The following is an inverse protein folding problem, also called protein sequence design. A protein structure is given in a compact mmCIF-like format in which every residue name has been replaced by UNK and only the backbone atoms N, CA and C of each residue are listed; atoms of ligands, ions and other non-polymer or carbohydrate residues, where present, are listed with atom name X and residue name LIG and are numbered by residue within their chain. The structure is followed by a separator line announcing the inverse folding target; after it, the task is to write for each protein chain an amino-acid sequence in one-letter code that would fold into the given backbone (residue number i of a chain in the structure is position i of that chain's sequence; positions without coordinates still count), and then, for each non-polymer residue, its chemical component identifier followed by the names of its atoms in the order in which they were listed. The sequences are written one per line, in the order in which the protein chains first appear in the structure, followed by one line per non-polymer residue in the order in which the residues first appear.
data_IF_972370607647
#
_entry.id   IF_972370607647
#
_cell.length_a   1.000
_cell.length_b   1.000
_cell.length_c   1.000
_cell.angle_alpha   90.00
_cell.angle_beta   90.00
_cell.angle_gamma   90.00
#
_symmetry.space_group_name_H-M   'P 1'
#
loop_
_entity.id
_entity.type
_entity.pdbx_description
1 polymer ?
#
# COMPACT_ATOMS: atom_id res chain seq x y z
N UNK A 1 -50.38 5.73 -4.71
CA UNK A 1 -50.00 6.26 -6.48
C UNK A 1 -49.00 6.89 -6.60
N UNK A 2 -47.68 6.49 -7.30
CA UNK A 2 -46.76 6.67 -6.99
C UNK A 2 -45.29 6.29 -6.58
N UNK A 3 -44.67 5.31 -7.05
CA UNK A 3 -43.61 4.87 -7.66
C UNK A 3 -42.02 5.86 -7.11
N UNK A 4 -41.55 5.28 -6.03
CA UNK A 4 -40.09 6.20 -6.14
C UNK A 4 -39.23 4.52 -6.29
N UNK A 5 -38.37 5.18 -7.46
CA UNK A 5 -37.47 3.80 -8.13
C UNK A 5 -35.99 3.86 -7.07
N UNK A 6 -35.67 2.87 -6.71
CA UNK A 6 -34.64 2.35 -6.45
C UNK A 6 -33.57 3.25 -7.36
N UNK A 7 -32.09 3.97 -6.85
CA UNK A 7 -30.76 3.89 -7.33
C UNK A 7 -30.07 3.50 -6.25
N UNK A 8 -29.26 2.94 -5.80
CA UNK A 8 -28.27 2.38 -5.16
C UNK A 8 -27.60 1.60 -5.70
N UNK A 9 -26.47 2.40 -6.47
CA UNK A 9 -24.93 1.47 -6.55
C UNK A 9 -23.95 1.81 -5.60
N UNK A 10 -24.13 1.16 -4.89
CA UNK A 10 -22.42 1.34 -3.96
C UNK A 10 -21.12 0.22 -4.55
N UNK A 11 -20.30 1.12 -5.38
CA UNK A 11 -19.07 -0.19 -5.85
C UNK A 11 -18.33 -0.64 -4.45
N UNK A 12 -18.87 -0.96 -3.40
CA UNK A 12 -18.07 -1.68 -2.63
C UNK A 12 -16.99 -2.99 -3.58
N UNK A 13 -15.84 -2.76 -3.37
CA UNK A 13 -15.24 -4.04 -3.65
C UNK A 13 -15.04 -5.07 -2.31
N UNK A 14 -16.43 -5.48 -2.60
CA UNK A 14 -16.75 -6.98 -1.47
C UNK A 14 -16.12 -8.17 -2.36
N UNK A 15 -15.40 -8.70 -1.91
CA UNK A 15 -15.09 -10.57 -2.25
C UNK A 15 -15.73 -10.88 -1.73
N UNK A 16 -16.68 -11.48 -2.69
CA UNK A 16 -17.85 -12.44 -2.61
C UNK A 16 -17.28 -13.79 -2.90
N UNK A 17 -17.37 -14.61 -1.64
CA UNK A 17 -17.42 -15.64 -1.40
C UNK A 17 -18.88 -16.42 -1.84
N UNK A 18 -18.68 -16.66 -3.07
CA UNK A 18 -19.90 -17.64 -3.52
C UNK A 18 -19.21 -19.56 -3.35
N UNK A 19 -20.15 -19.92 -2.46
CA UNK A 19 -19.59 -21.57 -1.88
C UNK A 19 -20.30 -22.40 -3.04
N UNK A 20 -20.17 -22.72 -4.41
CA UNK A 20 -19.90 -23.27 -5.11
C UNK A 20 -19.29 -24.62 -5.57
N UNK A 21 -19.80 -25.34 -5.19
CA UNK A 21 -18.35 -26.84 -5.54
C UNK A 21 -17.89 -27.13 -6.80
N UNK A 22 -17.93 -26.32 -7.88
CA UNK A 22 -17.17 -26.84 -9.27
C UNK A 22 -15.79 -27.03 -8.89
N UNK A 23 -15.18 -28.25 -9.66
CA UNK A 23 -14.31 -28.72 -9.81
C UNK A 23 -12.93 -27.65 -10.10
N UNK A 24 -12.50 -27.29 -9.46
CA UNK A 24 -11.80 -26.24 -9.86
C UNK A 24 -10.44 -27.01 -10.76
N UNK A 25 -10.54 -26.96 -12.34
CA UNK A 25 -9.74 -27.14 -13.23
C UNK A 25 -8.66 -26.36 -12.81
N UNK A 26 -7.53 -27.40 -12.57
CA UNK A 26 -6.43 -26.20 -12.16
C UNK A 26 -6.00 -25.63 -13.30
N UNK A 27 -6.24 -23.59 -13.36
CA UNK A 27 -6.14 -22.99 -14.20
C UNK A 27 -4.50 -23.08 -14.83
N UNK A 28 -3.76 -23.42 -15.90
CA UNK A 28 -2.35 -23.50 -15.96
C UNK A 28 -1.99 -22.22 -16.01
N UNK A 29 -1.31 -21.69 -14.88
CA UNK A 29 -0.67 -20.01 -14.66
C UNK A 29 -0.14 -20.06 -16.13
N UNK A 30 -0.50 -18.91 -16.78
CA UNK A 30 0.42 -18.11 -18.22
C UNK A 30 1.28 -17.39 -17.76
N UNK A 31 2.31 -18.24 -18.01
CA UNK A 31 4.00 -17.03 -17.89
C UNK A 31 3.69 -15.75 -18.24
N UNK A 32 3.91 -15.04 -17.04
CA UNK A 32 4.01 -13.45 -17.64
C UNK A 32 5.53 -12.80 -17.42
N UNK A 33 5.50 -11.66 -18.52
CA UNK A 33 6.92 -10.94 -18.42
C UNK A 33 6.51 -9.26 -17.96
N UNK A 34 7.17 -8.44 -17.85
CA UNK A 34 7.00 -6.93 -17.50
C UNK A 34 7.82 -6.45 -18.26
N UNK A 35 8.04 -6.43 -19.63
CA UNK A 35 8.80 -5.81 -20.65
C UNK A 35 8.68 -4.66 -21.41
N UNK A 36 7.04 -4.25 -21.40
CA UNK A 36 6.67 -3.00 -21.97
C UNK A 36 6.73 -2.61 -21.35
N UNK A 37 7.07 -1.00 -21.22
CA UNK A 37 7.61 -0.10 -20.22
C UNK A 37 7.21 1.42 -20.64
N UNK A 38 6.34 2.19 -19.95
CA UNK A 38 6.11 3.51 -20.26
C UNK A 38 6.76 4.62 -19.05
N UNK A 39 7.51 5.88 -19.20
CA UNK A 39 7.95 6.03 -18.32
C UNK A 39 6.60 7.39 -18.34
N UNK A 40 6.42 7.56 -17.09
CA UNK A 40 5.61 8.41 -16.43
C UNK A 40 5.89 9.63 -16.81
N UNK A 41 7.20 10.18 -16.94
CA UNK A 41 8.05 11.73 -16.51
C UNK A 41 9.44 11.23 -17.32
N UNK A 42 9.72 12.74 -17.23
CA UNK A 42 11.29 12.76 -18.51
C UNK A 42 12.09 13.01 -17.25
N UNK A 43 11.68 13.40 -15.95
CA UNK A 43 12.96 13.83 -14.63
C UNK A 43 13.69 12.54 -14.12
N UNK A 44 14.22 12.62 -13.15
CA UNK A 44 15.00 11.97 -12.19
C UNK A 44 14.89 12.55 -10.86
N UNK A 45 13.40 12.41 -10.76
CA UNK A 45 13.27 13.37 -9.35
C UNK A 45 12.83 12.03 -7.95
N UNK A 46 12.46 13.25 -7.14
CA UNK A 46 12.56 12.26 -5.78
C UNK A 46 11.03 12.16 -5.44
N UNK A 47 10.45 9.93 -5.78
CA UNK A 47 9.23 10.11 -5.52
C UNK A 47 9.30 8.95 -4.47
N UNK A 48 7.79 8.71 -3.94
CA UNK A 48 7.99 8.35 -2.61
C UNK A 48 6.88 7.13 -3.18
N UNK A 49 5.69 7.55 -3.14
CA UNK A 49 5.19 6.37 -3.08
C UNK A 49 3.82 6.71 -4.47
N UNK A 50 3.53 5.93 -4.82
CA UNK A 50 2.43 5.53 -6.29
C UNK A 50 1.07 4.73 -5.61
N UNK A 51 -0.07 5.66 -5.47
CA UNK A 51 -1.28 4.96 -5.36
C UNK A 51 -2.40 4.99 -6.93
N UNK A 52 -3.07 3.96 -6.92
CA UNK A 52 -3.90 3.40 -7.95
C UNK A 52 -5.52 3.77 -7.74
N UNK A 53 -6.00 4.62 -8.23
CA UNK A 53 -7.62 4.66 -8.06
C UNK A 53 -8.23 5.47 -9.03
N UNK A 54 -9.38 5.36 -9.45
CA UNK A 54 -10.11 5.50 -10.64
C UNK A 54 -10.79 7.41 -10.04
N UNK A 55 -9.97 8.18 -10.32
CA UNK A 55 -10.35 9.95 -9.49
C UNK A 55 -11.48 10.73 -9.93
N UNK A 56 -11.09 10.43 -11.55
CA UNK A 56 -12.31 11.14 -12.35
C UNK A 56 -13.75 10.09 -12.42
N UNK A 57 -13.95 9.52 -12.25
CA UNK A 57 -15.18 8.55 -12.40
C UNK A 57 -15.25 7.91 -13.66
N UNK A 58 -13.98 7.96 -14.82
CA UNK A 58 -14.00 7.38 -16.08
C UNK A 58 -14.34 5.38 -15.97
N UNK A 59 -14.01 5.19 -14.67
CA UNK A 59 -13.80 3.81 -15.11
C UNK A 59 -12.78 3.10 -15.23
N UNK A 60 -11.80 3.82 -15.00
CA UNK A 60 -9.69 3.36 -15.29
C UNK A 60 -9.52 3.87 -14.08
N UNK A 61 -7.91 3.18 -13.92
CA UNK A 61 -6.85 3.20 -12.60
C UNK A 61 -6.37 4.54 -13.23
N UNK A 62 -6.17 5.99 -12.68
CA UNK A 62 -5.36 6.58 -12.66
C UNK A 62 -4.08 6.20 -11.59
N UNK A 63 -3.18 7.22 -12.05
CA UNK A 63 -1.62 7.19 -10.96
C UNK A 63 -1.42 8.45 -10.25
N UNK A 64 -1.74 8.21 -8.70
CA UNK A 64 -1.34 8.97 -7.83
C UNK A 64 0.19 9.37 -7.74
N UNK A 65 1.16 10.05 -7.75
CA UNK A 65 2.50 10.23 -7.65
C UNK A 65 2.75 11.15 -6.52
N UNK A 66 3.31 10.91 -5.03
CA UNK A 66 3.56 10.97 -4.31
C UNK A 66 4.78 11.96 -3.73
N UNK A 67 5.63 13.00 -4.24
CA UNK A 67 6.79 13.32 -4.76
C UNK A 67 7.57 14.35 -3.65
N UNK A 68 8.43 14.74 -3.83
CA UNK A 68 9.43 15.70 -2.68
C UNK A 68 10.23 14.69 -1.62
N UNK A 69 9.80 14.17 -1.41
CA UNK A 69 10.22 13.25 0.45
C UNK A 69 11.09 14.04 1.37
N UNK A 70 12.50 14.59 0.78
CA UNK A 70 13.37 15.80 1.60
C UNK A 70 12.94 16.69 1.08
N UNK A 71 13.21 16.99 -0.47
CA UNK A 71 12.95 18.01 -1.14
C UNK A 71 11.21 19.11 -1.65
N UNK A 72 11.37 20.00 -1.36
CA UNK A 72 9.73 20.05 -1.69
C UNK A 72 9.35 20.10 -3.30
N UNK A 73 8.46 19.31 -3.88
CA UNK A 73 7.81 19.00 -5.08
C UNK A 73 6.29 18.80 -5.07
N UNK A 74 5.83 18.92 -6.76
CA UNK A 74 4.60 18.77 -6.58
C UNK A 74 4.15 17.96 -7.06
N UNK A 75 3.21 17.48 -5.88
CA UNK A 75 2.82 16.30 -6.65
C UNK A 75 1.82 16.04 -7.52
N UNK A 76 1.71 15.10 -8.40
CA UNK A 76 1.56 14.24 -9.77
C UNK A 76 0.19 13.57 -9.53
N UNK A 77 -1.14 14.16 -10.74
CA UNK A 77 -2.24 12.73 -10.90
C UNK A 77 -1.91 12.37 -12.56
N UNK A 78 -1.62 11.69 -12.50
CA UNK A 78 -2.03 11.17 -14.28
C UNK A 78 -2.89 10.39 -14.57
N UNK A 79 -3.87 11.17 -14.67
CA UNK A 79 -4.94 10.48 -15.59
C UNK A 79 -4.86 9.66 -17.01
N UNK A 80 -5.63 8.51 -16.46
CA UNK A 80 -5.65 7.28 -17.76
C UNK A 80 -6.53 7.06 -18.28
N UNK A 81 -6.78 7.01 -19.80
CA UNK A 81 -7.86 6.65 -20.76
C UNK A 81 -7.71 5.12 -21.07
N UNK A 82 -7.48 4.26 -20.11
CA UNK A 82 -7.74 2.92 -19.81
C UNK A 82 -7.04 2.10 -21.18
N UNK A 83 -5.89 2.50 -21.65
CA UNK A 83 -4.97 1.70 -22.68
C UNK A 83 -4.01 2.61 -22.42
N UNK A 84 -3.50 2.69 -21.54
CA UNK A 84 -2.63 2.92 -20.98
C UNK A 84 -1.67 3.98 -20.98
N UNK A 85 -2.16 5.39 -21.69
CA UNK A 85 -2.20 6.61 -22.02
C UNK A 85 -2.07 7.74 -20.99
N UNK A 86 -1.90 8.25 -20.34
CA UNK A 86 -1.54 8.78 -19.28
C UNK A 86 -1.27 10.34 -19.55
N UNK A 87 -2.29 11.41 -19.01
CA UNK A 87 -1.73 13.00 -18.97
C UNK A 87 -1.59 13.36 -17.77
N UNK A 88 -0.54 14.24 -17.02
CA UNK A 88 0.39 14.40 -16.15
C UNK A 88 -0.79 15.85 -15.70
N UNK A 89 -1.12 16.04 -14.78
CA UNK A 89 -2.24 17.27 -14.06
C UNK A 89 -1.57 17.33 -12.37
N UNK A 90 -0.69 18.43 -12.18
CA UNK A 90 -0.25 18.99 -10.62
C UNK A 90 -1.91 18.44 -9.59
N UNK A 91 -1.38 17.96 -8.23
CA UNK A 91 -2.59 17.17 -7.24
C UNK A 91 -2.84 19.47 -7.16
N UNK A 92 -1.52 20.19 -6.65
CA UNK A 92 -1.88 21.66 -6.31
C UNK A 92 -1.47 22.06 -6.92
N UNK A 93 -0.98 24.08 -6.47
CA UNK A 93 0.40 24.35 -7.10
C UNK A 93 0.95 24.80 -5.66
N UNK A 94 1.21 23.96 -4.26
CA UNK A 94 2.42 24.11 -3.87
C UNK A 94 2.96 22.73 -3.81
N UNK A 95 4.81 22.87 -3.90
CA UNK A 95 5.39 22.11 -3.37
C UNK A 95 5.85 21.47 -1.99
N UNK A 96 5.49 20.30 -1.83
CA UNK A 96 5.89 19.43 -0.52
C UNK A 96 6.37 18.76 -0.21
N UNK A 97 6.91 17.88 0.89
CA UNK A 97 7.72 16.76 1.25
C UNK A 97 6.91 15.39 1.47
N UNK A 98 6.22 15.39 0.57
CA UNK A 98 5.40 13.86 -0.01
C UNK A 98 5.83 12.94 0.46
N UNK A 99 5.51 11.91 1.43
CA UNK A 99 5.78 10.14 1.39
C UNK A 99 4.75 9.83 0.98
N UNK A 100 3.52 9.91 1.10
CA UNK A 100 2.45 9.01 0.36
C UNK A 100 1.32 9.79 0.17
N UNK A 101 0.70 9.78 -0.61
CA UNK A 101 -0.71 9.87 -1.30
C UNK A 101 -1.57 8.67 -1.17
N UNK A 102 -2.65 8.50 0.42
CA UNK A 102 -3.43 7.30 0.06
C UNK A 102 -4.51 7.76 -0.41
N UNK A 103 -5.71 6.92 -1.03
CA UNK A 103 -7.24 7.26 -1.60
C UNK A 103 -7.67 6.35 -1.06
N UNK A 104 -9.15 7.40 -0.45
CA UNK A 104 -9.69 6.47 0.03
C UNK A 104 -11.40 7.52 0.36
N UNK A 105 -12.26 7.11 -0.18
CA UNK A 105 -13.86 8.37 -0.15
C UNK A 105 -13.37 8.48 1.58
N UNK A 106 -13.01 9.81 1.88
CA UNK A 106 -13.10 10.32 3.66
C UNK A 106 -14.32 10.58 3.85
N UNK A 107 -15.26 11.81 2.93
CA UNK A 107 -16.36 12.09 3.44
C UNK A 107 -18.03 11.65 3.24
N UNK A 108 -17.71 10.37 2.50
CA UNK A 108 -18.39 9.71 2.40
C UNK A 108 -19.44 10.06 0.93
N UNK A 109 -18.98 10.85 0.22
CA UNK A 109 -19.54 11.03 -0.84
C UNK A 109 -19.79 9.91 -2.19
N UNK A 110 -18.80 9.10 -2.04
CA UNK A 110 -18.50 8.22 -2.85
C UNK A 110 -17.14 8.16 -3.78
N UNK A 111 -16.84 9.18 -3.62
CA UNK A 111 -15.75 10.08 -4.84
C UNK A 111 -14.00 9.34 -3.82
N UNK A 112 -12.95 9.00 -4.76
CA UNK A 112 -11.58 8.83 -4.03
C UNK A 112 -11.19 10.46 -3.72
N UNK A 113 -10.56 10.59 -2.41
CA UNK A 113 -10.33 11.81 -2.17
C UNK A 113 -8.77 11.24 -1.72
N UNK A 114 -7.73 12.42 -0.93
CA UNK A 114 -6.07 12.16 -0.83
C UNK A 114 -5.94 12.84 0.53
N UNK A 115 -5.34 11.35 1.09
CA UNK A 115 -4.79 12.10 2.02
C UNK A 115 -2.86 11.96 1.49
N UNK A 116 -2.24 13.22 1.87
CA UNK A 116 -1.16 13.80 1.60
C UNK A 116 -0.01 13.63 2.91
N UNK A 117 0.81 12.11 2.80
CA UNK A 117 1.85 12.39 4.36
C UNK A 117 2.89 13.56 3.94
N UNK A 118 2.93 14.50 4.62
CA UNK A 118 4.11 15.09 4.11
C UNK A 118 4.92 15.40 5.47
N UNK A 119 6.52 15.12 5.12
CA UNK A 119 7.61 15.50 6.04
C UNK A 119 7.40 16.30 6.77
N UNK A 120 8.11 16.95 7.94
CA UNK A 120 8.20 18.37 8.83
C UNK A 120 9.66 18.96 7.84
N UNK A 121 8.90 20.57 7.80
CA UNK A 121 8.07 21.13 8.40
C UNK A 121 6.25 21.84 8.07
N UNK A 122 6.54 20.27 6.42
CA UNK A 122 5.30 20.74 6.10
C UNK A 122 4.11 20.09 6.92
N UNK A 123 2.79 20.61 6.50
CA UNK A 123 1.75 20.40 6.65
C UNK A 123 1.44 18.59 5.92
N UNK A 124 0.49 17.82 6.64
CA UNK A 124 -0.57 16.99 6.36
C UNK A 124 -1.60 17.29 6.12
N UNK A 125 -2.08 17.55 4.44
CA UNK A 125 -3.08 17.24 3.65
C UNK A 125 -4.46 16.56 3.62
N UNK A 126 -5.32 17.12 3.90
CA UNK A 126 -6.28 16.33 3.58
C UNK A 126 -7.14 17.09 2.01
N UNK A 127 -7.46 16.51 1.20
CA UNK A 127 -7.80 16.70 -0.63
C UNK A 127 -8.72 15.89 -0.61
N UNK A 128 -10.19 16.66 -0.83
CA UNK A 128 -11.32 16.52 -1.04
C UNK A 128 -11.49 16.92 -2.84
N UNK A 129 -12.04 15.47 -2.84
CA UNK A 129 -12.40 15.47 -4.67
C UNK A 129 -13.81 15.77 -4.70
N UNK A 130 -14.08 16.01 -6.36
CA UNK A 130 -15.60 16.95 -6.38
C UNK A 130 -16.03 15.67 -7.71
N UNK A 131 -15.32 14.11 -7.62
CA UNK A 131 -15.85 13.38 -8.41
C UNK A 131 -15.14 13.68 -9.71
N UNK A 132 -14.71 14.66 -10.42
CA UNK A 132 -14.05 14.79 -11.70
C UNK A 132 -12.75 14.53 -11.50
N UNK A 133 -12.18 14.50 -10.42
CA UNK A 133 -10.93 14.95 -10.12
C UNK A 133 -10.35 16.03 -10.18
N UNK A 134 -11.09 16.97 -9.74
CA UNK A 134 -10.73 18.26 -8.96
C UNK A 134 -10.34 18.05 -7.46
N UNK A 135 -9.16 18.04 -6.92
CA UNK A 135 -9.31 18.19 -5.77
C UNK A 135 -8.97 19.79 -5.07
N UNK A 136 -9.39 19.74 -3.80
CA UNK A 136 -9.21 20.96 -3.27
C UNK A 136 -8.73 20.49 -1.13
N UNK A 137 -8.04 21.23 -1.23
CA UNK A 137 -7.50 21.01 0.17
C UNK A 137 -8.89 21.43 1.11
N UNK A 138 -9.16 20.34 2.01
CA UNK A 138 -10.07 20.55 3.20
C UNK A 138 -10.15 20.63 4.52
N UNK A 139 -8.48 20.35 4.75
CA UNK A 139 -7.96 20.05 6.21
C UNK A 139 -6.38 20.11 6.31
N UNK A 140 -6.57 19.40 7.29
CA UNK A 140 -5.30 18.96 7.91
C UNK A 140 -5.52 17.90 8.93
N UNK A 141 -4.60 17.09 9.03
CA UNK A 141 -4.44 15.87 10.02
C UNK A 141 -2.92 15.71 10.84
N UNK A 142 -2.54 15.64 12.39
CA UNK A 142 -1.66 15.32 13.10
C UNK A 142 -0.91 17.24 13.13
N UNK A 143 0.38 16.59 13.32
CA UNK A 143 0.85 18.25 13.27
C UNK A 143 2.16 18.33 12.13
N UNK A 144 2.59 19.39 11.87
CA UNK A 144 3.25 20.00 11.11
C UNK A 144 4.86 19.38 11.58
N UNK A 145 5.08 19.34 12.55
CA UNK A 145 6.57 18.58 13.20
C UNK A 145 6.43 17.14 13.05
N UNK A 146 5.54 16.48 12.82
CA UNK A 146 5.59 15.06 12.77
C UNK A 146 6.28 14.59 11.48
N UNK A 147 7.36 13.60 11.34
CA UNK A 147 8.11 13.25 10.66
C UNK A 147 7.13 12.18 9.70
N UNK A 148 6.06 12.50 8.89
CA UNK A 148 5.61 11.25 8.93
C UNK A 148 6.34 10.46 7.31
N UNK A 149 6.08 9.22 6.85
CA UNK A 149 6.36 8.61 6.20
C UNK A 149 5.50 7.87 5.30
N UNK A 150 4.37 7.04 5.92
CA UNK A 150 3.35 6.74 5.37
C UNK A 150 1.70 7.40 6.09
N UNK A 151 0.98 6.77 5.46
CA UNK A 151 -0.44 7.05 6.09
C UNK A 151 -1.03 5.64 5.60
N UNK A 152 -1.89 4.77 6.46
CA UNK A 152 -2.27 3.78 5.63
C UNK A 152 -3.96 4.16 6.22
N UNK A 153 -4.92 3.75 5.46
CA UNK A 153 -6.38 3.82 5.53
C UNK A 153 -6.79 2.88 5.96
N UNK A 154 -7.99 2.57 6.71
CA UNK A 154 -8.78 1.42 6.74
C UNK A 154 -9.73 2.16 7.79
N UNK A 155 -10.68 1.51 8.18
CA UNK A 155 -11.97 1.47 9.33
C UNK A 155 -11.07 0.37 10.59
N UNK A 156 -11.12 1.31 11.36
CA UNK A 156 -10.58 0.96 12.91
C UNK A 156 -11.80 0.81 14.12
N UNK A 157 -12.99 1.43 13.76
CA UNK A 157 -13.76 1.55 15.16
C UNK A 157 -15.29 0.53 14.31
N UNK A 158 -14.91 -0.13 13.27
CA UNK A 158 -16.14 -0.60 12.66
C UNK A 158 -17.13 0.72 12.15
N UNK A 159 -17.07 2.03 12.06
CA UNK A 159 -17.83 3.15 11.75
C UNK A 159 -18.32 2.94 10.33
N UNK A 160 -17.56 2.41 9.75
CA UNK A 160 -17.76 2.44 7.81
C UNK A 160 -16.73 3.27 7.66
N UNK A 161 -16.31 4.06 7.96
CA UNK A 161 -15.67 5.74 7.63
C UNK A 161 -14.00 5.28 7.64
N UNK A 162 -12.89 5.47 6.98
CA UNK A 162 -11.84 5.63 6.62
C UNK A 162 -10.74 6.23 7.74
N UNK A 163 -10.54 5.60 8.54
CA UNK A 163 -9.38 6.27 9.35
C UNK A 163 -8.22 6.46 9.02
N UNK A 164 -7.28 7.01 9.97
CA UNK A 164 -5.96 7.40 9.42
C UNK A 164 -4.92 6.32 10.52
N UNK A 165 -3.45 5.70 10.14
CA UNK A 165 -2.93 5.21 10.88
C UNK A 165 -1.71 5.91 9.94
N UNK A 166 -0.92 6.54 10.88
CA UNK A 166 0.06 7.56 11.08
C UNK A 166 1.51 7.14 11.04
N UNK A 167 2.60 6.40 10.24
CA UNK A 167 3.54 6.16 10.40
C UNK A 167 4.56 7.22 10.65
N UNK A 168 5.10 7.31 12.03
CA UNK A 168 6.36 8.51 12.11
C UNK A 168 7.14 7.78 12.19
N UNK A 169 8.80 8.41 11.57
CA UNK A 169 10.19 8.34 11.72
C UNK A 169 10.79 8.59 12.61
N UNK A 170 11.99 7.89 13.39
CA UNK A 170 12.54 8.69 14.18
C UNK A 170 13.97 8.00 13.36
N UNK A 171 15.29 8.94 13.59
CA UNK A 171 16.64 8.28 13.21
C UNK A 171 17.16 7.98 14.25
N UNK A 172 16.61 8.91 15.29
CA UNK A 172 17.42 8.97 16.76
C UNK A 172 16.47 8.30 18.16
N UNK A 173 17.09 6.83 18.03
CA UNK A 173 16.40 6.30 19.20
C UNK A 173 16.38 6.84 20.74
N UNK A 174 17.37 7.56 20.98
CA UNK A 174 17.08 8.77 21.93
C UNK A 174 16.06 9.54 22.26
N UNK A 175 15.25 9.55 21.14
CA UNK A 175 14.16 10.77 20.82
C UNK A 175 12.92 9.77 19.66
N UNK A 176 12.38 8.88 19.86
CA UNK A 176 11.29 8.43 19.54
C UNK A 176 10.28 8.86 18.84
N UNK A 177 9.34 8.49 17.96
CA UNK A 177 8.82 9.55 17.43
C UNK A 177 7.34 8.38 17.37
N UNK A 178 6.63 8.73 18.73
CA UNK A 178 5.29 7.48 18.27
C UNK A 178 4.41 7.48 16.75
N UNK A 179 4.28 6.53 16.71
CA UNK A 179 2.94 7.03 15.35
C UNK A 179 1.13 7.12 15.56
N UNK A 180 0.44 7.15 14.97
CA UNK A 180 -0.61 7.90 15.44
C UNK A 180 -2.02 7.14 15.02
N UNK A 181 -3.25 7.14 15.63
CA UNK A 181 -4.18 6.34 14.47
C UNK A 181 -5.15 7.96 15.03
N UNK A 182 -5.80 8.40 13.40
CA UNK A 182 -6.63 9.32 13.97
C UNK A 182 -8.09 8.67 13.24
N UNK A 183 -9.15 9.19 14.09
CA UNK A 183 -10.14 8.98 13.83
C UNK A 183 -10.79 9.96 13.14
N UNK A 184 -11.71 9.00 12.24
CA UNK A 184 -12.55 9.88 10.92
C UNK A 184 -14.07 10.46 11.64
N UNK A 185 -14.41 11.64 11.50
CA UNK A 185 -15.52 12.26 11.97
C UNK A 185 -16.64 12.12 11.46
N UNK A 186 -16.12 11.61 10.18
CA UNK A 186 -17.75 11.68 9.00
C UNK A 186 -17.38 12.63 7.92
N UNK A 187 -16.53 13.64 8.10
CA UNK A 187 -16.80 14.52 6.85
C UNK A 187 -15.32 14.90 6.65
N UNK A 188 -14.22 14.30 6.55
CA UNK A 188 -13.33 14.08 6.16
C UNK A 188 -12.18 14.79 6.85
N UNK A 189 -12.98 14.83 8.24
CA UNK A 189 -11.92 15.75 9.53
C UNK A 189 -11.46 14.59 10.71
N UNK A 190 -10.19 14.70 10.85
CA UNK A 190 -9.29 14.08 12.23
C UNK A 190 -9.02 14.77 13.32
N UNK A 191 -9.94 15.03 13.66
CA UNK A 191 -10.32 16.17 14.97
C UNK A 191 -9.21 15.72 16.59
N UNK A 192 -8.60 14.42 15.94
CA UNK A 192 -7.87 13.22 17.47
C UNK A 192 -6.98 12.46 17.07
N UNK A 193 -5.80 12.46 16.88
CA UNK A 193 -5.45 11.60 16.95
C UNK A 193 -4.70 11.11 18.26
N UNK A 194 -4.40 9.62 18.39
CA UNK A 194 -4.05 8.88 19.75
C UNK A 194 -2.80 8.51 19.23
N UNK A 195 -2.07 8.47 19.95
CA UNK A 195 -0.42 8.06 20.10
C UNK A 195 -0.40 6.64 20.31
N UNK A 196 0.07 5.53 19.39
CA UNK A 196 0.51 3.99 19.44
C UNK A 196 2.05 4.28 20.14
N UNK A 197 2.47 3.07 21.12
CA UNK A 197 3.67 3.16 21.73
C UNK A 197 4.73 2.43 20.47
N UNK A 198 5.18 3.31 19.60
CA UNK A 198 6.21 3.17 18.75
C UNK A 198 7.25 3.77 18.63
N UNK A 199 8.17 3.39 18.50
CA UNK A 199 9.72 4.30 18.52
C UNK A 199 10.12 4.94 16.79
N UNK A 200 9.66 4.31 15.88
CA UNK A 200 10.26 4.88 14.37
C UNK A 200 10.11 3.64 13.44
N UNK A 201 8.52 4.16 12.26
CA UNK A 201 7.80 3.23 11.63
C UNK A 201 8.09 4.14 10.32
N UNK A 202 7.72 3.31 9.23
CA UNK A 202 7.70 3.98 7.55
C UNK A 202 6.63 2.83 7.21
N UNK A 203 6.09 2.58 7.34
CA UNK A 203 4.87 1.77 6.96
C UNK A 203 4.20 1.25 8.14
N UNK A 204 2.86 1.26 8.19
CA UNK A 204 2.04 0.40 9.08
C UNK A 204 1.04 -0.38 8.17
N UNK A 205 1.17 -1.57 8.42
CA UNK A 205 -0.08 -2.51 7.68
C UNK A 205 -1.43 -2.64 8.27
N UNK A 206 -2.24 -2.63 8.04
CA UNK A 206 -3.87 -2.53 8.67
C UNK A 206 -4.37 -4.37 8.26
N UNK A 207 -4.65 -5.09 9.15
CA UNK A 207 -5.68 -6.32 8.02
C UNK A 207 -6.05 -7.19 9.97
N UNK A 208 -7.22 -7.70 9.53
CA UNK A 208 -7.47 -8.46 10.86
C UNK A 208 -6.49 -10.17 10.80
N UNK A 209 -5.92 -9.52 11.63
CA UNK A 209 -4.80 -10.81 11.80
C UNK A 209 -4.84 -11.81 12.22
N UNK A 210 -6.50 -11.96 13.21
CA UNK A 210 -6.71 -13.07 14.24
C UNK A 210 -7.84 -13.61 13.47
N UNK A 211 -8.84 -12.82 12.80
CA UNK A 211 -9.74 -13.29 12.08
C UNK A 211 -11.12 -13.04 12.86
N UNK A 212 -11.56 -11.85 13.88
CA UNK A 212 -12.19 -11.21 14.82
C UNK A 212 -13.06 -10.63 14.32
N UNK A 213 -12.43 -9.97 12.87
CA UNK A 213 -13.28 -8.92 12.48
C UNK A 213 -12.87 -7.85 12.62
N UNK A 214 -11.95 -7.31 13.74
CA UNK A 214 -11.45 -5.92 13.45
C UNK A 214 -9.91 -5.66 12.79
N UNK A 215 -10.02 -4.83 12.24
CA UNK A 215 -8.28 -4.50 11.43
C UNK A 215 -7.52 -3.66 12.90
N UNK A 216 -6.46 -5.16 13.05
CA UNK A 216 -5.06 -5.02 13.81
C UNK A 216 -4.05 -3.96 12.83
N UNK A 217 -2.83 -4.26 13.61
CA UNK A 217 -2.01 -3.16 12.59
C UNK A 217 -0.61 -3.92 13.01
N UNK A 218 0.17 -4.31 11.59
CA UNK A 218 1.66 -4.64 11.63
C UNK A 218 2.18 -3.40 11.95
N UNK A 219 3.25 -3.26 12.68
CA UNK A 219 4.09 -1.77 12.81
C UNK A 219 5.29 -2.12 12.84
N UNK A 220 6.33 -2.30 11.86
CA UNK A 220 7.17 -2.42 11.41
C UNK A 220 8.47 -1.36 11.73
N UNK A 221 9.49 -1.63 11.89
CA UNK A 221 10.66 -0.69 12.74
C UNK A 221 11.67 -0.96 11.87
N UNK A 222 12.10 0.59 11.54
CA UNK A 222 13.15 0.28 10.35
C UNK A 222 14.74 0.89 10.93
N UNK A 223 15.21 1.58 12.01
CA UNK A 223 15.90 2.45 12.25
C UNK A 223 16.45 0.98 13.81
N UNK A 224 16.12 0.06 13.75
CA UNK A 224 16.73 -1.38 14.56
C UNK A 224 15.91 -1.63 15.64
N UNK A 225 14.76 -1.50 15.41
CA UNK A 225 13.64 -1.73 16.43
C UNK A 225 13.01 -3.05 16.58
N UNK A 226 12.20 -3.74 17.45
CA UNK A 226 11.26 -4.99 17.64
C UNK A 226 9.95 -4.24 16.75
N UNK A 227 9.73 -5.39 15.68
CA UNK A 227 8.31 -4.98 15.40
C UNK A 227 7.00 -5.37 16.18
N UNK A 228 6.15 -4.86 16.09
CA UNK A 228 5.08 -4.89 17.14
C UNK A 228 3.88 -5.47 15.94
N UNK A 229 3.40 -6.03 16.81
CA UNK A 229 1.55 -6.10 16.52
C UNK A 229 0.53 -5.22 17.39
N UNK A 230 -0.54 -4.59 17.14
CA UNK A 230 -1.41 -3.73 18.23
C UNK A 230 -2.86 -4.49 17.32
N UNK A 231 -2.99 -5.38 18.14
CA UNK A 231 -4.56 -5.93 18.30
C UNK A 231 -5.60 -5.25 18.80
N UNK A 232 -6.54 -5.21 17.93
CA UNK A 232 -7.69 -3.90 17.64
C UNK A 232 -9.08 -4.97 18.57
N UNK A 233 -9.74 -4.08 19.86
CA UNK A 233 -10.57 -4.64 20.01
C UNK A 233 -12.26 -4.27 19.19
N UNK A 234 -11.94 -3.47 17.93
CA UNK A 234 -12.57 -3.28 17.58
C UNK A 234 -12.96 -0.95 17.78
N UNK A 235 -12.58 -0.97 18.84
CA UNK A 235 -12.77 0.48 19.30
C UNK A 235 -11.85 1.55 18.49
N UNK A 236 -10.70 0.94 17.80
CA UNK A 236 -9.76 2.07 16.99
C UNK A 236 -9.16 2.21 18.11
N UNK A 237 -8.96 2.09 19.05
CA UNK A 237 -8.16 2.33 20.54
C UNK A 237 -7.12 1.12 20.97
N UNK A 238 -5.91 1.41 21.00
CA UNK A 238 -5.07 0.39 20.94
C UNK A 238 -4.96 -0.01 22.60
N UNK A 239 -5.25 -0.22 23.25
CA UNK A 239 -5.34 -0.48 25.12
C UNK A 239 -4.23 -1.22 25.87
N UNK A 240 -4.29 -2.80 24.55
CA UNK A 240 -2.95 -3.94 25.35
C UNK A 240 -1.89 -3.28 24.74
N UNK A 241 -1.50 -3.84 25.34
CA UNK A 241 0.59 -4.11 25.07
C UNK A 241 1.21 -4.62 23.81
N UNK A 242 1.43 -3.90 22.93
CA UNK A 242 1.64 -4.61 21.52
C UNK A 242 2.47 -6.48 21.35
N UNK A 243 2.09 -6.86 20.84
CA UNK A 243 2.80 -7.74 20.84
C UNK A 243 3.77 -8.41 20.14
N UNK A 244 5.38 -8.68 20.29
CA UNK A 244 6.92 -8.66 19.23
C UNK A 244 6.46 -9.57 18.04
N UNK A 245 7.11 -8.79 17.13
CA UNK A 245 6.96 -9.53 16.08
C UNK A 245 8.78 -10.08 15.34
N UNK A 246 9.03 -11.72 15.33
CA UNK A 246 10.13 -11.29 14.63
C UNK A 246 11.53 -10.61 15.43
N UNK A 247 12.38 -10.49 15.22
CA UNK A 247 13.91 -10.20 16.27
C UNK A 247 13.86 -8.49 16.38
N UNK A 248 14.29 -7.95 17.48
CA UNK A 248 14.76 -6.72 17.90
C UNK A 248 15.64 -6.14 17.10
N UNK A 249 16.07 -6.88 15.76
CA UNK A 249 16.80 -5.62 15.26
C UNK A 249 16.56 -5.32 13.95
N UNK A 250 15.47 -5.66 13.67
CA UNK A 250 14.91 -4.98 11.80
C UNK A 250 15.14 -4.16 11.48
N UNK A 251 15.41 -3.60 10.14
CA UNK A 251 15.43 -2.83 9.56
C UNK A 251 14.61 -2.88 8.36
N UNK A 252 13.26 -3.08 8.59
CA UNK A 252 12.31 -3.12 7.94
C UNK A 252 11.78 -1.92 6.75
N UNK A 253 11.82 -1.87 5.27
CA UNK A 253 11.38 -0.47 4.72
C UNK A 253 9.94 -0.91 3.96
N UNK A 254 9.60 -2.30 3.56
CA UNK A 254 8.65 -2.76 3.13
C UNK A 254 7.59 -3.62 3.93
N UNK A 255 6.35 -3.46 3.68
CA UNK A 255 5.61 -4.83 4.75
C UNK A 255 4.05 -4.38 3.63
N UNK A 256 3.60 -6.13 3.86
CA UNK A 256 2.24 -6.16 3.48
C UNK A 256 1.69 -7.47 3.83
N UNK A 257 0.50 -7.99 4.22
CA UNK A 257 -0.26 -8.84 4.81
C UNK A 257 -1.14 -9.40 3.72
N UNK A 258 -1.70 -10.78 4.18
CA UNK A 258 -2.33 -11.32 3.21
C UNK A 258 -2.30 -12.89 3.50
N UNK A 259 -3.53 -13.63 3.54
CA UNK A 259 -3.36 -15.13 3.31
C UNK A 259 -2.52 -15.63 1.85
N UNK A 260 -1.29 -15.85 1.85
CA UNK A 260 -0.10 -16.34 1.08
C UNK A 260 -0.29 -17.32 0.71
N UNK A 261 -0.98 -18.38 2.04
CA UNK A 261 -0.23 -19.84 1.53
C UNK A 261 -1.80 -20.53 1.25
N UNK A 262 -3.25 -19.70 1.77
CA UNK A 262 -4.68 -20.17 0.92
C UNK A 262 -5.71 -21.10 2.58
N UNK A 263 -4.85 -20.66 3.92
CA UNK A 263 -5.29 -21.51 4.70
C UNK A 263 -5.99 -20.38 5.79
N UNK A 264 -6.29 -19.14 5.05
CA UNK A 264 -7.32 -18.48 5.39
C UNK A 264 -6.81 -17.93 7.08
N UNK A 265 -5.58 -17.69 7.52
CA UNK A 265 -5.04 -16.83 8.54
C UNK A 265 -4.18 -15.90 7.67
N UNK A 266 -3.90 -14.79 8.25
CA UNK A 266 -3.13 -13.66 7.47
C UNK A 266 -2.02 -13.88 7.87
N UNK A 267 -0.86 -13.79 6.73
CA UNK A 267 0.58 -13.98 6.91
C UNK A 267 1.15 -12.42 6.44
N UNK A 268 2.37 -12.34 6.92
CA UNK A 268 3.08 -11.11 7.04
C UNK A 268 4.17 -11.05 6.27
N UNK A 269 3.91 -10.19 5.39
CA UNK A 269 5.36 -10.53 3.92
C UNK A 269 5.98 -9.07 4.71
N UNK A 270 7.95 -8.85 4.89
CA UNK A 270 8.47 -7.61 5.44
C UNK A 270 9.62 -7.97 4.65
N UNK A 271 10.23 -6.95 3.91
CA UNK A 271 11.42 -6.52 2.95
C UNK A 271 12.28 -5.15 4.56
N UNK A 272 13.31 -6.40 4.81
CA UNK A 272 14.51 -5.70 5.62
C UNK A 272 15.57 -5.20 4.76
N UNK A 273 15.78 -4.06 5.00
CA UNK A 273 16.86 -3.57 3.95
C UNK A 273 18.30 -4.20 3.90
N UNK A 274 18.68 -5.11 4.97
CA UNK A 274 19.98 -5.47 5.44
C UNK A 274 19.77 -7.19 5.04
N UNK A 275 18.80 -7.78 5.28
CA UNK A 275 19.06 -9.23 5.24
C UNK A 275 17.41 -10.16 4.05
N UNK A 276 16.78 -9.22 3.67
CA UNK A 276 16.08 -9.53 2.53
C UNK A 276 14.65 -9.84 2.82
N UNK A 277 14.09 -10.56 2.01
CA UNK A 277 12.66 -10.66 2.17
C UNK A 277 12.20 -11.78 2.93
N UNK A 278 11.28 -11.62 3.91
CA UNK A 278 10.66 -12.37 5.16
C UNK A 278 9.22 -12.15 5.11
N UNK A 279 9.00 -13.88 4.97
CA UNK A 279 7.49 -14.17 5.62
C UNK A 279 6.68 -14.51 6.38
N UNK A 280 6.19 -14.33 7.86
CA UNK A 280 5.86 -14.74 9.15
C UNK A 280 4.69 -15.41 8.62
N UNK A 281 4.31 -16.76 8.54
CA UNK A 281 3.34 -17.47 8.39
C UNK A 281 2.14 -17.37 9.66
N UNK A 282 1.18 -16.95 9.61
CA UNK A 282 0.37 -16.71 10.77
C UNK A 282 0.06 -18.44 11.38
N UNK A 283 -0.19 -18.36 12.33
CA UNK A 283 -0.73 -19.69 13.09
C UNK A 283 -2.20 -19.49 13.82
N UNK A 284 -2.79 -18.69 13.57
CA UNK A 284 -3.92 -18.28 14.21
C UNK A 284 -3.80 -18.07 15.96
N UNK A 285 -4.83 -17.67 16.42
CA UNK A 285 -4.89 -16.85 17.96
C UNK A 285 -3.69 -16.27 18.21
N UNK A 286 -3.55 -14.95 17.71
CA UNK A 286 -2.13 -13.95 18.06
C UNK A 286 -1.27 -14.13 17.54
N UNK A 287 -0.48 -15.57 16.98
CA UNK A 287 0.81 -16.20 16.86
C UNK A 287 0.66 -16.06 15.49
N UNK A 288 2.27 -16.24 15.26
CA UNK A 288 2.88 -16.36 13.67
C UNK A 288 4.08 -16.94 14.26
N UNK A 289 4.53 -17.87 12.78
CA UNK A 289 5.85 -18.33 13.05
C UNK A 289 7.07 -18.03 13.05
N UNK A 290 8.11 -18.71 13.06
CA UNK A 290 9.26 -18.28 13.03
C UNK A 290 9.31 -17.55 11.38
N UNK A 291 10.06 -16.55 11.17
CA UNK A 291 10.62 -16.24 9.95
C UNK A 291 10.82 -16.96 9.21
N UNK A 292 10.31 -17.05 7.73
CA UNK A 292 10.96 -17.74 6.52
C UNK A 292 11.63 -17.27 5.56
N UNK A 293 12.92 -16.92 5.62
CA UNK A 293 13.79 -16.23 4.03
C UNK A 293 12.58 -16.40 3.02
N UNK A 294 12.58 -15.76 2.06
CA UNK A 294 12.24 -16.16 0.48
C UNK A 294 13.24 -15.66 -0.05
N UNK A 295 13.48 -16.87 -0.87
CA UNK A 295 14.28 -16.58 -2.01
C UNK A 295 14.50 -15.35 -3.07
N UNK A 296 14.68 -14.35 -2.68
CA UNK A 296 14.56 -13.02 -3.89
C UNK A 296 15.64 -12.46 -3.90
N UNK A 297 16.52 -12.50 -5.17
CA UNK A 297 17.67 -12.08 -5.59
C UNK A 297 17.75 -10.90 -6.08
N UNK A 298 19.10 -9.95 -5.55
CA UNK A 298 18.63 -8.86 -6.18
C UNK A 298 19.16 -7.57 -4.76
N UNK A 299 19.40 -6.34 -4.76
CA UNK A 299 19.21 -5.26 -3.65
C UNK A 299 18.11 -5.12 -2.75
N UNK A 300 18.62 -4.35 -1.90
CA UNK A 300 17.35 -4.13 -0.68
C UNK A 300 16.01 -3.90 -1.30
N UNK A 301 15.09 -4.81 -0.65
CA UNK A 301 13.83 -4.60 -0.62
C UNK A 301 13.58 -3.07 -0.45
N UNK A 302 12.41 -1.92 -0.52
CA UNK A 302 12.19 -1.07 -0.68
C UNK A 302 10.63 -1.48 -0.37
N UNK A 303 9.87 -1.84 -1.32
CA UNK A 303 8.42 -1.65 -1.35
C UNK A 303 7.87 -3.28 -1.93
N UNK A 304 6.94 -3.51 -1.64
CA UNK A 304 6.15 -4.47 -1.60
C UNK A 304 4.31 -4.99 -2.03
N UNK A 305 3.83 -4.96 -2.77
CA UNK A 305 2.31 -5.46 -2.76
C UNK A 305 2.12 -6.83 -3.09
N UNK A 306 1.38 -6.83 -2.81
CA UNK A 306 0.57 -8.83 -3.03
C UNK A 306 -0.62 -8.35 -4.13
N UNK A 307 -0.62 -9.00 -5.13
CA UNK A 307 -1.69 -9.17 -6.02
C UNK A 307 -1.67 -10.40 -6.90
N UNK A 308 -3.01 -11.19 -7.31
CA UNK A 308 -2.90 -12.46 -7.88
C UNK A 308 -2.45 -11.64 -9.84
N UNK A 309 -1.21 -11.74 -9.96
CA UNK A 309 -0.76 -11.27 -11.20
C UNK A 309 -0.74 -12.13 -12.39
N UNK A 310 -0.98 -13.40 -12.43
CA UNK A 310 -0.85 -14.58 -12.80
C UNK A 310 -2.36 -15.28 -13.23
N UNK A 311 -3.40 -14.32 -12.75
CA UNK A 311 -4.98 -15.12 -12.45
C UNK A 311 -4.95 -16.71 -11.73
N UNK A 312 -4.18 -16.89 -11.43
CA UNK A 312 -4.60 -18.39 -10.86
C UNK A 312 -4.84 -18.32 -9.39
N UNK A 313 -5.62 -17.20 -9.05
CA UNK A 313 -5.95 -17.21 -7.19
C UNK A 313 -5.35 -17.41 -6.67
N UNK A 314 -3.92 -17.11 -6.67
CA UNK A 314 -2.85 -17.40 -5.38
C UNK A 314 -2.30 -15.79 -5.30
N UNK A 315 -2.03 -15.33 -4.29
CA UNK A 315 -1.35 -14.00 -3.75
C UNK A 315 0.17 -13.96 -4.23
N UNK A 316 0.21 -13.14 -5.15
CA UNK A 316 1.46 -12.66 -5.55
C UNK A 316 2.63 -11.93 -4.91
N UNK A 317 3.94 -11.64 -4.86
CA UNK A 317 4.70 -10.96 -4.80
C UNK A 317 5.28 -9.60 -5.47
N UNK A 318 5.09 -8.61 -5.45
CA UNK A 318 5.65 -7.75 -6.43
C UNK A 318 6.24 -6.73 -5.53
N UNK A 319 8.17 -6.69 -6.08
CA UNK A 319 9.03 -5.93 -5.19
C UNK A 319 9.86 -5.24 -5.77
N UNK A 320 9.60 -4.07 -5.12
CA UNK A 320 10.57 -3.21 -5.98
C UNK A 320 11.86 -3.17 -4.86
N UNK A 321 12.95 -2.49 -5.30
CA UNK A 321 14.03 -2.74 -5.11
C UNK A 321 14.92 -1.33 -4.78
N UNK A 322 16.30 -1.25 -4.18
CA UNK A 322 17.08 -0.36 -4.24
C UNK A 322 17.94 -0.21 -5.07
N UNK A 323 18.31 0.48 -6.36
CA UNK A 323 19.11 0.26 -7.67
C UNK A 323 19.42 -1.47 -7.78
N UNK A 324 18.42 -1.82 -8.16
CA UNK A 324 18.12 -3.10 -8.41
C UNK A 324 17.37 -3.72 -9.72
N UNK A 325 17.36 -4.78 -10.12
CA UNK A 325 15.77 -5.25 -10.52
C UNK A 325 15.06 -5.67 -9.74
N UNK A 326 13.77 -5.57 -9.70
CA UNK A 326 12.72 -5.54 -9.17
C UNK A 326 11.81 -7.38 -9.59
N UNK A 327 11.26 -7.97 -8.88
CA UNK A 327 11.03 -9.38 -8.85
C UNK A 327 9.49 -9.62 -8.63
N UNK A 328 8.94 -10.00 -9.65
CA UNK A 328 7.46 -11.18 -9.08
C UNK A 328 7.95 -12.70 -8.59
N UNK A 329 7.02 -12.65 -7.64
CA UNK A 329 7.31 -13.80 -7.30
C UNK A 329 6.10 -14.36 -7.24
N UNK A 330 5.89 -15.18 -7.98
CA UNK A 330 4.79 -15.79 -9.00
C UNK A 330 4.57 -17.08 -7.56
N UNK A 331 3.25 -17.00 -7.04
CA UNK A 331 2.97 -18.33 -5.70
C UNK A 331 2.94 -19.59 -6.63
N UNK A 332 3.73 -20.65 -6.55
CA UNK A 332 3.39 -21.88 -7.08
C UNK A 332 2.60 -22.67 -6.30
N UNK A 333 2.23 -22.70 -4.93
CA UNK A 333 1.38 -23.34 -3.97
C UNK A 333 2.80 -23.90 -3.10
N UNK A 334 2.31 -24.57 -1.99
CA UNK A 334 2.79 -25.45 -1.58
C UNK A 334 2.35 -26.14 -0.12
N UNK A 335 3.13 -26.51 0.66
CA UNK A 335 2.74 -26.84 2.22
C UNK A 335 2.69 -25.38 2.76
N UNK A 336 2.79 -25.28 4.07
CA UNK A 336 2.83 -24.61 5.07
C UNK A 336 3.22 -22.89 4.84
N UNK A 337 4.63 -23.02 3.85
CA UNK A 337 5.15 -22.18 3.38
C UNK A 337 5.30 -22.03 1.85
N UNK A 338 4.78 -21.22 1.26
CA UNK A 338 4.64 -21.24 -0.24
C UNK A 338 5.71 -21.08 -1.21
N UNK A 339 5.83 -21.36 -1.94
CA UNK A 339 6.72 -21.57 -2.94
C UNK A 339 6.66 -20.64 -3.85
N UNK A 340 7.42 -19.93 -4.64
CA UNK A 340 7.72 -18.86 -5.41
C UNK A 340 8.93 -19.19 -6.83
N UNK A 341 8.01 -18.62 -8.01
CA UNK A 341 8.88 -18.09 -8.87
C UNK A 341 8.78 -17.20 -9.31
N UNK A 342 10.39 -16.44 -9.25
CA UNK A 342 10.54 -15.42 -9.67
C UNK A 342 10.93 -14.88 -11.45
N UNK A 343 10.64 -13.89 -11.46
CA UNK A 343 10.41 -13.31 -12.81
C UNK A 343 10.92 -11.62 -12.57
N UNK A 344 11.89 -11.35 -13.53
CA UNK A 344 12.38 -9.81 -12.90
C UNK A 344 11.61 -8.69 -13.46
N UNK A 345 11.21 -7.28 -13.25
CA UNK A 345 10.91 -6.15 -13.84
C UNK A 345 11.96 -5.26 -13.73
N UNK A 346 11.48 -4.40 -14.22
CA UNK A 346 12.61 -2.85 -14.07
C UNK A 346 13.43 -3.04 -14.94
N UNK A 347 14.46 -1.78 -14.68
CA UNK A 347 15.48 -1.36 -15.28
C UNK A 347 16.83 -1.41 -14.52
N UNK A 348 16.39 -1.57 -12.74
CA UNK A 348 17.07 -2.11 -11.78
C UNK A 348 18.00 -0.16 -11.59
N UNK A 349 17.38 1.15 -11.60
CA UNK A 349 17.58 2.42 -11.59
C UNK A 349 17.02 3.15 -10.73
N UNK A 350 17.62 3.61 -9.75
CA UNK A 350 17.22 4.52 -8.78
C UNK A 350 16.66 3.51 -8.13
N UNK A 351 15.88 3.75 -6.73
CA UNK A 351 15.06 3.40 -5.63
C UNK A 351 13.67 3.31 -5.75
N UNK A 352 13.10 2.06 -5.94
CA UNK A 352 11.66 1.93 -6.10
C UNK A 352 10.83 2.23 -4.52
N UNK A 353 10.72 2.98 -4.09
CA UNK A 353 10.08 3.48 -2.77
C UNK A 353 8.94 2.94 -2.67
N UNK A 354 8.21 3.00 -3.91
CA UNK A 354 6.50 2.45 -3.87
C UNK A 354 6.15 1.76 -5.18
N UNK A 355 5.61 0.50 -4.72
CA UNK A 355 4.72 -0.41 -6.03
C UNK A 355 3.40 -0.23 -6.04
N UNK A 356 2.82 -0.21 -7.00
CA UNK A 356 0.99 -0.28 -7.28
C UNK A 356 0.64 -1.27 -8.02
N UNK A 357 -0.23 -1.76 -8.13
CA UNK A 357 -0.43 -3.29 -8.94
C UNK A 357 -2.33 -2.68 -9.62
N UNK A 358 -2.23 -3.03 -10.86
CA UNK A 358 -3.51 -2.55 -11.50
C UNK A 358 -4.10 -2.78 -12.81
N UNK A 359 -4.65 -3.03 -13.31
CA UNK A 359 -4.83 -3.27 -14.93
C UNK A 359 -4.90 -1.64 -15.41
N UNK A 360 -3.80 -1.21 -16.10
CA UNK A 360 -3.34 0.42 -16.30
C UNK A 360 -4.22 0.17 -18.09
N UNK A 361 -3.74 -0.60 -18.81
CA UNK A 361 -3.75 -0.90 -20.28
C UNK A 361 -5.22 -1.09 -20.78
N UNK A 362 -6.39 -1.90 -19.88
CA UNK A 362 -7.44 -2.30 -19.92
C UNK A 362 -7.64 -4.08 -20.77
N UNK A 363 -6.31 -4.28 -20.59
CA UNK A 363 -5.78 -5.61 -21.41
C UNK A 363 -6.78 -6.77 -20.14
N UNK A 364 -6.90 -6.48 -19.38
CA UNK A 364 -7.34 -7.26 -18.03
C UNK A 364 -6.27 -7.93 -17.06
N UNK A 365 -5.09 -7.62 -17.32
CA UNK A 365 -3.96 -8.07 -16.20
C UNK A 365 -3.80 -6.96 -15.38
N UNK A 366 -2.78 -7.96 -14.51
CA UNK A 366 -2.20 -6.43 -13.92
C UNK A 366 -0.85 -6.25 -13.83
N UNK A 367 -1.00 -4.64 -14.17
CA UNK A 367 0.57 -3.81 -14.40
C UNK A 367 1.52 -3.42 -13.04
N UNK A 368 2.64 -3.35 -13.30
CA UNK A 368 3.18 -2.57 -11.97
C UNK A 368 3.41 -1.12 -12.28
N UNK A 369 3.03 0.16 -11.85
CA UNK A 369 3.53 1.26 -11.30
C UNK A 369 3.98 1.26 -10.23
N UNK A 370 5.46 1.79 -10.40
CA UNK A 370 7.03 2.25 -9.48
C UNK A 370 6.88 3.61 -9.47
N UNK A 371 6.73 4.51 -8.04
CA UNK A 371 7.21 5.17 -7.90
C UNK A 371 9.15 5.06 -7.36
N UNK A 372 9.60 5.96 -7.88
CA UNK A 372 11.25 5.67 -8.26
C UNK A 372 11.80 7.15 -7.80
N UNK A 373 13.33 7.16 -6.73
CA UNK A 373 13.92 8.00 -6.38
C UNK A 373 15.24 8.07 -7.29
N UNK A 374 15.57 9.07 -7.86
CA UNK A 374 16.53 9.03 -8.73
C UNK A 374 16.44 8.56 -10.30
N UNK A 375 15.55 7.86 -10.62
CA UNK A 375 15.08 7.42 -11.75
C UNK A 375 13.50 8.28 -11.95
N UNK A 376 13.17 8.06 -13.63
CA UNK A 376 11.87 9.05 -13.84
C UNK A 376 10.95 7.57 -13.32
N UNK A 377 9.83 7.88 -12.61
CA UNK A 377 8.86 6.87 -12.71
C UNK A 377 8.52 6.29 -13.76
N UNK A 378 7.46 5.07 -13.61
CA UNK A 378 7.47 4.23 -14.78
C UNK A 378 6.48 2.95 -14.71
N UNK A 379 5.82 3.16 -15.96
CA UNK A 379 4.82 1.51 -15.51
C UNK A 379 5.32 0.57 -16.33
N UNK A 380 5.48 -0.47 -15.32
CA UNK A 380 5.44 -2.02 -16.58
C UNK A 380 4.54 -3.01 -16.89
N UNK A 381 3.77 -2.78 -17.93
CA UNK A 381 2.63 -3.80 -18.54
C UNK A 381 2.85 -4.73 -18.36
N UNK A 382 2.12 -5.90 -17.70
CA UNK A 382 1.93 -7.21 -18.06
C UNK A 382 2.08 -7.61 -19.19
N UNK A 383 2.90 -8.74 -19.82
CA UNK A 383 2.63 -9.55 -21.50
C UNK A 383 2.91 -10.39 -21.36
N UNK A 384 2.37 -11.42 -22.26
CA UNK A 384 2.69 -13.00 -22.21
C UNK A 384 3.87 -13.12 -22.46
N UNK A 385 4.78 -14.29 -21.86
CA UNK A 385 5.76 -14.94 -21.84
C UNK A 385 6.02 -15.47 -23.25
N UNK A 386 7.08 -14.85 -23.95
CA UNK A 386 7.55 -15.47 -25.40
C UNK A 386 7.33 -14.74 -26.44
N UNK A 387 6.39 -13.28 -26.58
CA UNK A 387 6.30 -12.48 -27.46
C UNK A 387 7.56 -11.40 -27.51
#
# INVERSE_FOLDING_TARGET
MSVFRDRFRASMALALCVAGSAAVASQTSIPRTFNRVLLLETTSETSASVSLGDVDGNGTLDVILAKGRHWPLVDQILRNDGKGHFSAQPLADSADRTYSAALADLDGDGDLDIVASNDRPDRKLIYLNDGAGHFRVSGTFGEAAWSTRYVTVADLNGDQRPDLIVANRSSNPAAPRPSFVCLNNGAGAFPTCTPLATQSATIIVANDLDGDGNTDLVVPHRDGGQNLIFWNDGTGVFREPPTPLGPATSQIRAAAAADINGDRVIDVVVGDARNGLFVYIGAGQRAFDAPVALASPGGAPYSVAIADMNRDAKPDLVVGRQEAVGSVLFNTGGARVPRFTDTPWGDGKGAVYGVAVGDLDGDGWPDIAAARSEAPNAVWFSGPAGR
#
